data_IF_712860006329
#
_entry.id   IF_712860006329
#
_cell.length_a   1.000
_cell.length_b   1.000
_cell.length_c   1.000
_cell.angle_alpha   90.00
_cell.angle_beta   90.00
_cell.angle_gamma   90.00
#
_symmetry.space_group_name_H-M   'P 1'
#
loop_
_entity.id
_entity.type
_entity.pdbx_description
1 polymer ?
#
# COMPACT_ATOMS: atom_id res chain seq x y z
N UNK A 1 -15.92 6.93 -3.33
CA UNK A 1 -15.24 5.53 -4.26
C UNK A 1 -15.82 5.38 -5.48
N UNK A 2 -15.51 5.58 -6.69
CA UNK A 2 -16.28 5.31 -8.08
C UNK A 2 -17.23 3.87 -8.21
N UNK A 3 -17.79 4.59 -9.23
CA UNK A 3 -19.10 3.44 -9.42
C UNK A 3 -18.22 1.97 -10.00
N UNK A 4 -17.21 1.75 -10.40
CA UNK A 4 -16.50 1.04 -10.88
C UNK A 4 -15.79 -0.06 -9.67
N UNK A 5 -15.66 0.92 -8.89
CA UNK A 5 -15.02 0.31 -7.77
C UNK A 5 -13.33 0.36 -7.55
N UNK A 6 -12.66 -0.76 -6.46
CA UNK A 6 -10.97 -0.55 -5.97
C UNK A 6 -10.56 -0.92 -7.48
N UNK A 7 -10.94 -1.86 -8.10
CA UNK A 7 -10.44 -2.41 -8.93
C UNK A 7 -9.80 -1.41 -10.46
N UNK A 8 -10.48 -0.18 -10.13
CA UNK A 8 -10.47 0.82 -11.34
C UNK A 8 -9.55 1.81 -11.23
N UNK A 9 -8.81 1.76 -9.78
CA UNK A 9 -7.88 2.61 -9.21
C UNK A 9 -6.41 1.61 -9.67
N UNK A 10 -5.70 2.60 -9.67
CA UNK A 10 -4.17 2.60 -9.67
C UNK A 10 -3.60 1.72 -8.53
N UNK A 11 -2.33 1.26 -8.73
CA UNK A 11 -1.77 0.98 -7.21
C UNK A 11 -1.42 2.63 -6.38
N UNK A 12 -0.90 3.52 -7.17
CA UNK A 12 -0.34 4.66 -6.32
C UNK A 12 -2.37 5.12 -5.69
N UNK A 13 -3.04 4.80 -6.28
CA UNK A 13 -4.43 5.59 -5.88
C UNK A 13 -4.86 4.57 -4.39
N UNK A 14 -4.86 3.35 -4.76
CA UNK A 14 -4.82 2.60 -3.59
C UNK A 14 -4.30 2.61 -2.30
N UNK A 15 -3.32 3.27 -2.35
CA UNK A 15 -2.06 3.25 -1.54
C UNK A 15 -2.75 4.56 -0.69
N UNK A 16 -3.03 5.73 -1.71
CA UNK A 16 -3.90 6.80 -1.34
C UNK A 16 -4.63 6.49 -0.52
N UNK A 17 -5.61 5.69 -1.03
CA UNK A 17 -6.47 5.40 0.13
C UNK A 17 -6.15 4.55 1.13
N UNK A 18 -5.38 4.11 1.44
CA UNK A 18 -4.87 3.29 2.68
C UNK A 18 -3.73 4.53 3.38
N UNK A 19 -3.27 5.49 3.45
CA UNK A 19 -2.60 6.13 3.65
C UNK A 19 -3.13 7.78 4.11
N UNK A 20 -4.63 8.22 3.67
CA UNK A 20 -5.33 8.92 3.91
C UNK A 20 -5.67 9.15 5.21
N UNK A 21 -6.41 7.99 6.22
CA UNK A 21 -6.79 7.67 7.42
C UNK A 21 -6.02 8.53 8.08
N UNK A 22 -6.25 9.35 9.06
CA UNK A 22 -5.76 10.50 10.38
C UNK A 22 -4.98 11.26 10.08
N UNK A 23 -4.30 11.31 8.57
CA UNK A 23 -3.73 12.49 7.97
C UNK A 23 -4.89 13.45 7.20
N UNK A 24 -4.55 14.57 7.30
CA UNK A 24 -5.58 15.52 6.48
C UNK A 24 -4.54 16.61 6.15
N UNK A 25 -3.34 16.86 6.32
CA UNK A 25 -2.42 17.93 6.08
C UNK A 25 -1.56 17.84 4.73
N UNK A 26 -1.29 16.03 4.40
CA UNK A 26 -0.23 15.86 3.28
C UNK A 26 -0.99 15.34 2.54
N UNK A 27 -0.55 15.29 1.14
CA UNK A 27 -1.13 15.27 0.04
C UNK A 27 -0.82 13.52 -0.11
N UNK A 28 -1.44 12.84 0.19
CA UNK A 28 -0.91 11.40 0.27
C UNK A 28 -0.95 10.55 -0.82
N UNK A 29 -1.31 11.57 -2.31
CA UNK A 29 -1.76 10.75 -3.53
C UNK A 29 0.59 10.88 -3.98
N UNK A 30 0.90 11.91 -3.13
CA UNK A 30 2.53 12.49 -3.28
C UNK A 30 3.04 11.44 -2.36
N UNK A 31 2.75 10.89 -1.64
CA UNK A 31 3.26 10.04 -0.25
C UNK A 31 3.33 8.69 -0.92
N UNK A 32 2.24 8.63 -1.78
CA UNK A 32 2.26 7.05 -2.12
C UNK A 32 2.83 6.77 -3.25
N UNK A 33 3.25 8.23 -4.29
CA UNK A 33 4.06 8.04 -5.28
C UNK A 33 5.25 7.53 -5.35
N UNK A 34 6.19 8.40 -4.04
CA UNK A 34 7.30 8.07 -3.40
C UNK A 34 7.62 7.23 -2.88
N UNK A 35 6.47 6.36 -2.34
CA UNK A 35 6.79 5.10 -2.04
C UNK A 35 7.20 4.28 -3.40
N UNK A 36 5.89 4.17 -4.22
CA UNK A 36 6.27 3.17 -5.21
C UNK A 36 7.51 3.62 -6.09
N UNK A 37 8.13 5.09 -6.04
CA UNK A 37 9.09 5.24 -6.59
C UNK A 37 10.19 4.37 -6.08
N UNK A 38 10.39 4.74 -4.99
CA UNK A 38 11.26 3.89 -4.03
C UNK A 38 11.55 2.13 -3.38
N UNK A 39 10.01 1.65 -4.45
CA UNK A 39 9.83 -0.12 -4.73
C UNK A 39 10.20 -0.21 -5.92
N UNK A 40 10.94 0.93 -6.98
CA UNK A 40 10.43 0.39 -8.45
C UNK A 40 9.29 0.26 -8.96
N UNK A 41 7.69 0.80 -8.47
CA UNK A 41 6.83 0.42 -9.06
C UNK A 41 6.32 -1.29 -8.84
N UNK A 42 6.67 -1.76 -7.58
CA UNK A 42 6.97 -3.17 -7.88
C UNK A 42 5.83 -3.67 -6.15
N UNK A 43 5.20 -4.01 -5.77
CA UNK A 43 4.23 -4.19 -4.82
C UNK A 43 5.27 -5.36 -3.79
N UNK A 44 5.77 -6.25 -4.68
CA UNK A 44 6.53 -7.23 -4.46
C UNK A 44 7.51 -6.68 -3.64
N UNK A 45 8.29 -5.12 -4.10
CA UNK A 45 9.47 -4.90 -3.41
C UNK A 45 9.44 -4.31 -2.39
N UNK A 46 7.90 -4.06 -2.66
CA UNK A 46 7.44 -2.79 -1.30
C UNK A 46 6.68 -3.69 -0.12
N UNK A 47 6.58 -4.65 -0.79
CA UNK A 47 6.65 -6.03 0.72
C UNK A 47 8.00 -6.37 1.65
N UNK A 48 9.26 -6.21 0.69
CA UNK A 48 10.30 -6.84 1.46
C UNK A 48 10.85 -5.42 2.38
N UNK A 49 10.07 -4.26 2.42
CA UNK A 49 10.72 -3.44 2.52
C UNK A 49 9.98 -3.69 4.30
N UNK A 50 11.63 -3.03 5.50
CA UNK A 50 11.32 -3.33 7.16
C UNK A 50 10.05 -1.99 6.98
N UNK A 51 9.68 -1.69 8.67
CA UNK A 51 9.13 -0.81 8.62
C UNK A 51 9.88 0.33 8.76
N UNK A 52 11.37 0.19 9.18
CA UNK A 52 12.11 1.29 9.27
C UNK A 52 12.34 2.04 7.95
N UNK A 53 12.47 1.41 6.87
CA UNK A 53 12.65 1.73 5.39
C UNK A 53 11.32 2.28 4.97
N UNK A 54 9.77 1.64 5.49
CA UNK A 54 8.91 2.76 5.18
C UNK A 54 8.74 3.96 5.61
N UNK A 55 9.22 3.82 7.11
CA UNK A 55 8.97 5.19 7.98
C UNK A 55 9.92 6.40 7.46
N UNK A 56 11.08 5.74 6.79
CA UNK A 56 12.39 6.70 5.83
C UNK A 56 11.63 7.31 5.00
N UNK A 57 10.03 7.35 4.57
CA UNK A 57 9.66 8.02 3.04
C UNK A 57 9.01 9.33 4.01
N UNK A 58 9.09 10.34 4.01
CA UNK A 58 8.34 11.51 3.94
C UNK A 58 6.68 11.20 4.13
N UNK A 59 6.22 11.35 5.33
CA UNK A 59 5.02 11.30 5.42
C UNK A 59 4.62 9.74 5.97
N UNK A 60 5.36 9.13 6.33
CA UNK A 60 4.65 7.63 6.80
C UNK A 60 5.44 7.66 7.82
N UNK A 61 4.47 7.65 8.45
CA UNK A 61 4.98 7.01 10.41
C UNK A 61 5.29 5.47 10.39
N UNK A 62 5.27 5.04 11.53
CA UNK A 62 4.51 3.59 12.19
C UNK A 62 3.52 3.22 11.91
N UNK A 63 2.35 4.24 12.13
CA UNK A 63 1.05 3.74 12.06
C UNK A 63 0.68 3.52 10.49
N UNK A 64 1.06 4.13 9.36
CA UNK A 64 0.81 4.08 8.38
C UNK A 64 1.70 3.10 7.55
N UNK A 65 3.01 2.73 8.25
CA UNK A 65 3.87 1.59 8.16
C UNK A 65 2.90 0.39 8.18
N UNK A 66 2.77 0.16 9.49
CA UNK A 66 1.82 -0.83 10.01
C UNK A 66 0.56 -1.36 8.87
N UNK A 67 0.13 -0.26 8.59
CA UNK A 67 -1.31 -0.26 7.58
C UNK A 67 -1.03 -0.83 6.28
N UNK A 68 0.11 -0.36 5.78
CA UNK A 68 1.01 -0.95 4.84
C UNK A 68 1.12 -2.16 4.49
N UNK A 69 2.33 -2.67 5.58
CA UNK A 69 2.33 -3.88 6.09
C UNK A 69 1.14 -4.97 6.15
N UNK A 70 0.38 -4.76 7.02
CA UNK A 70 -0.93 -5.63 6.71
C UNK A 70 -1.70 -5.44 5.80
N UNK A 71 -1.97 -4.44 5.08
CA UNK A 71 -2.88 -4.82 3.73
C UNK A 71 -1.73 -5.92 2.71
N UNK A 72 -0.40 -5.65 2.64
CA UNK A 72 -0.02 -6.30 2.01
C UNK A 72 0.21 -7.68 1.97
N UNK A 73 0.13 -8.05 3.41
CA UNK A 73 0.67 -9.05 3.70
C UNK A 73 -0.99 -10.40 3.70
N UNK A 74 -2.32 -8.88 3.73
CA UNK A 74 -3.95 -9.84 3.38
C UNK A 74 -3.81 -9.73 1.88
N UNK A 75 -3.26 -9.35 1.22
CA UNK A 75 -2.96 -9.58 -0.27
C UNK A 75 -2.04 -11.06 -0.66
N UNK A 76 -0.84 -11.52 -0.29
CA UNK A 76 -0.21 -12.40 -0.34
C UNK A 76 -1.05 -13.21 0.16
N UNK A 77 -1.57 -13.42 1.23
CA UNK A 77 -2.44 -14.30 2.39
C UNK A 77 -4.04 -15.03 1.27
N UNK A 78 -4.42 -13.62 0.55
CA UNK A 78 -5.36 -13.96 -0.29
C UNK A 78 -4.85 -14.46 -1.90
N UNK A 79 -4.05 -14.26 -1.73
CA UNK A 79 -3.56 -15.08 -3.32
C UNK A 79 -3.16 -16.66 -3.07
N UNK A 80 -2.85 -16.72 -1.42
CA UNK A 80 -2.26 -18.42 -1.60
C UNK A 80 -3.91 -19.08 -1.50
N UNK A 81 -4.35 -18.43 -0.14
CA UNK A 81 -6.17 -18.91 -0.79
C UNK A 81 -6.57 -19.10 -1.88
N UNK A 82 -6.51 -18.23 -2.90
CA UNK A 82 -7.08 -18.40 -4.08
C UNK A 82 -6.58 -19.41 -4.77
N UNK A 83 -5.50 -19.47 -4.98
CA UNK A 83 -4.56 -20.82 -5.36
C UNK A 83 -5.01 -22.35 -4.84
N UNK A 84 -5.22 -22.50 -3.70
CA UNK A 84 -5.90 -23.63 -2.71
C UNK A 84 -7.23 -23.78 -3.26
N UNK A 85 -7.97 -22.86 -3.25
CA UNK A 85 -9.51 -23.27 -3.72
C UNK A 85 -9.29 -23.29 -5.61
N UNK A 86 -8.52 -23.49 -6.02
CA UNK A 86 -8.15 -23.53 -7.26
C UNK A 86 -8.38 -25.43 -7.86
N UNK A 87 -7.72 -25.68 -6.85
CA UNK A 87 -7.71 -27.44 -6.86
C UNK A 87 -8.91 -28.13 -6.50
#
# INVERSE_FOLDING_TARGET
MLSAGPAALSDGELLAVLLRTGTSQMNVLDVARTLLLKCNNSLVEMSRLSTEQLCAVPGIKKDKAATIMAALELGRRFIGEDRKSVV
#
